data_IF_038733721606
#
_entry.id   IF_038733721606
#
_cell.length_a   1.000
_cell.length_b   1.000
_cell.length_c   1.000
_cell.angle_alpha   90.00
_cell.angle_beta   90.00
_cell.angle_gamma   90.00
#
_symmetry.space_group_name_H-M   'P 1'
#
loop_
_entity.id
_entity.type
_entity.pdbx_description
1 polymer ?
#
# COMPACT_ATOMS: atom_id res chain seq x y z
N UNK A 1 -17.08 -0.46 21.99
CA UNK A 1 -16.54 0.81 21.08
C UNK A 1 -15.69 0.08 19.39
N UNK A 2 -15.62 1.22 18.63
CA UNK A 2 -14.55 0.64 17.70
C UNK A 2 -13.27 0.92 17.73
N UNK A 3 -12.57 0.45 17.51
CA UNK A 3 -11.26 0.26 17.56
C UNK A 3 -10.80 0.77 16.26
N UNK A 4 -9.63 2.02 15.74
CA UNK A 4 -9.23 2.86 14.80
C UNK A 4 -7.68 2.13 14.51
N UNK A 5 -7.54 2.34 13.37
CA UNK A 5 -6.01 2.01 12.84
C UNK A 5 -5.97 3.65 12.62
N UNK A 6 -5.09 4.77 12.84
CA UNK A 6 -4.67 5.98 12.09
C UNK A 6 -4.18 5.75 11.01
N UNK A 7 -3.97 6.04 9.65
CA UNK A 7 -3.63 5.72 8.62
C UNK A 7 -2.63 7.42 7.65
N UNK A 8 -1.38 7.62 7.85
CA UNK A 8 -0.87 8.97 7.58
C UNK A 8 -1.47 8.98 6.20
N UNK A 9 -0.93 8.17 5.07
CA UNK A 9 -0.77 8.76 3.57
C UNK A 9 -1.30 7.71 2.74
N UNK A 10 -1.63 8.24 2.09
CA UNK A 10 -1.41 7.02 0.53
C UNK A 10 -0.58 6.82 -0.67
N UNK A 11 1.21 7.54 -0.11
CA UNK A 11 1.51 7.43 -1.39
C UNK A 11 2.95 8.12 -0.35
N UNK A 12 4.40 8.01 -0.64
CA UNK A 12 5.49 8.49 -0.06
C UNK A 12 6.21 9.10 -1.26
N UNK A 13 7.25 9.08 -1.44
CA UNK A 13 8.11 9.89 -3.03
C UNK A 13 7.74 9.19 -4.24
N UNK A 14 6.99 8.46 -4.49
CA UNK A 14 6.03 8.13 -5.86
C UNK A 14 4.82 8.73 -5.93
N UNK A 15 4.49 9.39 -7.04
CA UNK A 15 3.76 9.92 -7.61
C UNK A 15 2.57 8.51 -7.38
N UNK A 16 1.62 8.61 -7.30
CA UNK A 16 0.27 7.69 -7.60
C UNK A 16 -0.88 8.71 -8.53
N UNK A 17 -0.58 10.14 -8.43
CA UNK A 17 -1.75 10.78 -9.54
C UNK A 17 -0.87 12.27 -9.38
N UNK A 18 -1.38 12.89 -10.64
CA UNK A 18 -0.41 14.51 -10.30
C UNK A 18 -1.25 15.24 -9.40
N UNK A 19 -0.24 16.06 -8.87
CA UNK A 19 -0.62 17.02 -7.83
C UNK A 19 -0.60 16.27 -6.57
N UNK A 20 -0.43 15.35 -6.44
CA UNK A 20 -0.26 14.36 -5.17
C UNK A 20 0.71 15.33 -3.99
N UNK A 21 0.92 14.93 -2.95
CA UNK A 21 1.96 15.31 -1.90
C UNK A 21 3.37 15.24 -1.50
N UNK A 22 3.47 14.14 -2.82
CA UNK A 22 5.38 13.75 -2.69
C UNK A 22 5.74 14.55 -2.93
N UNK A 23 5.73 15.62 -3.11
CA UNK A 23 6.48 17.54 -3.37
C UNK A 23 7.22 17.30 -2.16
N UNK A 24 5.83 17.27 -1.16
CA UNK A 24 5.98 18.01 0.00
C UNK A 24 6.74 16.38 1.29
N UNK A 25 6.65 15.51 0.41
CA UNK A 25 6.56 14.03 1.65
C UNK A 25 7.90 14.53 2.75
N UNK A 26 9.02 14.46 1.32
CA UNK A 26 10.52 14.28 2.23
C UNK A 26 10.89 15.17 3.63
N UNK A 27 10.21 16.83 3.10
CA UNK A 27 10.34 17.77 4.21
C UNK A 27 9.28 17.10 5.18
N UNK A 28 8.25 17.10 5.19
CA UNK A 28 7.06 17.10 6.06
C UNK A 28 6.69 15.60 6.40
N UNK A 29 7.07 14.80 6.28
CA UNK A 29 6.50 13.40 7.40
C UNK A 29 7.00 13.29 8.83
N UNK A 30 8.18 13.57 8.84
CA UNK A 30 8.10 13.74 10.40
C UNK A 30 7.25 14.55 11.20
N UNK A 31 7.07 15.87 10.68
CA UNK A 31 6.43 16.74 11.16
C UNK A 31 5.09 16.07 11.34
N UNK A 32 4.12 15.51 10.31
CA UNK A 32 3.02 15.07 9.91
C UNK A 32 3.00 13.77 10.81
N UNK A 33 3.66 12.63 10.71
CA UNK A 33 3.61 11.62 12.01
C UNK A 33 3.85 12.38 13.30
N UNK A 34 4.15 13.24 13.55
CA UNK A 34 4.02 13.96 15.18
C UNK A 34 3.04 14.38 15.16
N UNK A 35 2.44 15.11 14.30
CA UNK A 35 0.88 15.70 14.63
C UNK A 35 -0.03 14.90 14.60
N UNK A 36 0.08 13.65 14.19
CA UNK A 36 -0.77 12.16 14.03
C UNK A 36 -0.97 11.77 15.39
N UNK A 37 0.41 11.76 16.30
CA UNK A 37 0.30 10.50 17.33
C UNK A 37 0.39 11.76 18.01
N UNK A 38 0.58 13.15 18.15
CA UNK A 38 0.11 14.03 19.19
C UNK A 38 -1.43 14.46 19.25
N UNK A 39 -2.16 14.35 17.76
CA UNK A 39 -3.67 14.32 17.95
C UNK A 39 -4.19 13.06 18.97
N UNK A 40 -3.50 11.87 18.94
CA UNK A 40 -4.49 10.43 18.75
C UNK A 40 -4.02 9.61 19.97
N UNK A 41 -2.63 10.49 20.98
CA UNK A 41 -2.22 10.13 22.39
C UNK A 41 -3.13 9.91 23.29
N UNK A 42 -4.04 10.80 23.37
CA UNK A 42 -5.14 10.44 24.26
C UNK A 42 -6.20 9.92 23.82
N UNK A 43 -6.31 9.12 23.06
CA UNK A 43 -7.62 8.92 22.45
C UNK A 43 -7.29 7.07 22.07
N UNK A 44 -7.86 6.35 23.42
CA UNK A 44 -7.67 5.05 23.57
C UNK A 44 -8.22 4.15 21.97
N UNK A 45 -9.24 4.44 21.89
CA UNK A 45 -9.52 3.92 20.71
C UNK A 45 -8.80 3.83 19.34
N UNK A 46 -7.89 4.20 19.18
CA UNK A 46 -6.69 4.37 18.27
C UNK A 46 -5.51 3.45 19.02
N UNK A 47 -5.39 1.78 18.15
CA UNK A 47 -4.60 1.12 18.52
C UNK A 47 -3.50 1.13 18.02
N UNK A 48 -3.49 1.35 16.96
CA UNK A 48 -2.58 0.93 15.86
C UNK A 48 -2.07 2.49 14.82
N UNK A 49 -1.10 2.71 14.80
CA UNK A 49 -0.46 3.53 13.39
C UNK A 49 -0.34 2.95 12.29
N UNK A 50 -0.75 3.25 11.04
CA UNK A 50 -0.54 2.89 9.74
C UNK A 50 0.87 4.36 9.12
N UNK A 51 1.62 3.55 8.49
CA UNK A 51 2.77 4.63 7.97
C UNK A 51 2.41 5.35 6.13
N UNK A 52 1.71 4.35 6.04
CA UNK A 52 0.43 4.70 4.31
C UNK A 52 -0.03 3.11 4.00
N UNK A 53 -0.85 3.76 2.30
CA UNK A 53 -1.11 2.45 2.12
C UNK A 53 -1.03 2.55 1.03
N UNK A 54 -0.75 1.27 0.23
CA UNK A 54 -0.37 0.75 -0.83
C UNK A 54 0.09 1.81 -1.70
N UNK A 55 1.62 1.56 -0.52
CA UNK A 55 3.04 2.50 -1.64
C UNK A 55 3.90 1.58 -1.85
N UNK A 56 3.93 1.56 -3.10
CA UNK A 56 5.02 0.71 -3.91
C UNK A 56 6.35 0.82 -3.72
N UNK A 57 6.95 1.79 -3.22
CA UNK A 57 7.83 1.78 -2.38
C UNK A 57 8.72 1.43 -1.88
N UNK A 58 7.84 0.42 -0.82
CA UNK A 58 8.44 -0.48 0.09
C UNK A 58 8.78 -1.77 -0.67
N UNK A 59 8.73 -2.11 -2.22
CA UNK A 59 9.48 -2.78 -2.77
C UNK A 59 10.78 -2.29 -3.38
N UNK A 60 11.74 -1.39 -3.03
CA UNK A 60 12.20 -0.32 -3.19
C UNK A 60 13.42 -0.39 -2.13
N UNK A 61 14.78 -0.52 -2.16
CA UNK A 61 15.70 -0.79 -0.98
C UNK A 61 15.78 0.90 -0.22
N UNK A 62 15.44 1.88 -0.62
CA UNK A 62 14.82 2.73 0.14
C UNK A 62 13.53 3.24 0.58
N UNK A 63 12.51 2.26 0.21
CA UNK A 63 11.53 2.40 0.60
C UNK A 63 11.47 1.90 1.94
N UNK A 64 12.10 0.49 1.59
CA UNK A 64 12.16 -0.74 2.53
C UNK A 64 13.36 0.05 4.00
N UNK A 65 13.79 0.80 3.77
CA UNK A 65 14.85 1.81 4.76
C UNK A 65 13.88 2.94 5.64
N UNK A 66 12.89 3.34 4.90
CA UNK A 66 12.04 4.43 5.31
C UNK A 66 11.07 3.81 5.85
N UNK A 67 10.35 2.39 5.90
CA UNK A 67 9.40 1.63 6.14
C UNK A 67 10.08 1.63 7.46
N UNK A 68 11.91 1.24 8.03
CA UNK A 68 12.11 0.66 9.57
C UNK A 68 12.17 2.65 9.97
N UNK A 69 12.57 3.10 9.39
CA UNK A 69 13.19 4.68 9.75
C UNK A 69 11.41 5.40 10.63
N UNK A 70 10.27 5.07 9.60
CA UNK A 70 9.11 5.47 10.09
C UNK A 70 8.72 5.29 11.15
N UNK A 71 8.40 3.34 11.76
CA UNK A 71 8.28 2.60 12.49
C UNK A 71 9.27 3.21 13.59
N UNK A 72 11.09 3.55 13.60
CA UNK A 72 11.69 3.31 14.77
C UNK A 72 10.82 4.96 15.05
N UNK A 73 10.74 6.34 14.13
CA UNK A 73 10.44 7.08 14.40
C UNK A 73 9.05 7.32 15.60
N UNK A 74 7.82 6.76 14.89
CA UNK A 74 6.74 6.58 15.45
C UNK A 74 6.89 5.43 16.94
N UNK A 75 7.55 5.05 16.86
CA UNK A 75 7.80 4.41 18.76
C UNK A 75 8.68 5.08 19.40
N UNK A 76 9.18 5.85 18.83
CA UNK A 76 9.68 6.97 19.45
C UNK A 76 9.00 8.20 20.06
N UNK A 77 7.50 8.59 19.31
CA UNK A 77 6.93 9.28 20.01
C UNK A 77 5.88 8.34 20.98
N UNK A 78 5.51 7.65 20.52
CA UNK A 78 4.43 6.16 21.05
C UNK A 78 4.52 4.88 21.35
N UNK A 79 5.71 4.50 22.08
CA UNK A 79 5.57 3.36 22.08
C UNK A 79 4.89 2.09 22.62
N UNK A 80 3.35 2.66 23.10
CA UNK A 80 2.35 1.88 23.46
C UNK A 80 1.22 1.55 22.11
N UNK A 81 1.55 1.51 20.79
CA UNK A 81 0.74 1.70 19.63
C UNK A 81 2.03 1.09 18.47
N UNK A 82 1.51 -0.43 18.21
CA UNK A 82 2.06 -1.27 16.95
C UNK A 82 1.75 0.02 15.96
N UNK A 83 3.19 -0.22 14.78
CA UNK A 83 2.82 0.20 13.28
C UNK A 83 2.93 -0.72 12.48
N UNK A 84 2.44 -0.51 11.38
CA UNK A 84 2.06 -0.97 10.10
C UNK A 84 1.83 0.25 8.85
N UNK A 85 2.36 -0.77 8.02
CA UNK A 85 2.03 -0.10 6.31
C UNK A 85 1.01 -1.25 5.50
N UNK A 86 -0.17 -0.29 5.18
CA UNK A 86 -1.26 -1.36 4.11
C UNK A 86 0.04 -1.47 2.69
N UNK A 87 -0.20 -2.72 2.22
CA UNK A 87 0.59 -2.95 1.23
C UNK A 87 -0.06 -4.08 0.04
N UNK A 88 -0.62 -3.61 -0.56
CA UNK A 88 -1.19 -4.50 -1.89
C UNK A 88 0.35 -5.23 -2.44
N UNK A 89 -0.02 -6.57 -2.50
CA UNK A 89 1.13 -7.51 -2.20
C UNK A 89 1.41 -7.48 -3.72
N UNK A 90 0.40 -7.90 -4.59
CA UNK A 90 0.30 -8.16 -6.12
C UNK A 90 0.90 -6.54 -6.79
N UNK A 91 0.08 -5.69 -6.49
CA UNK A 91 0.72 -4.17 -6.88
C UNK A 91 2.26 -4.10 -7.28
N UNK A 92 2.45 -3.91 -5.59
CA UNK A 92 3.97 -3.78 -5.15
C UNK A 92 4.80 -4.75 -6.20
N UNK A 93 4.52 -5.89 -6.22
CA UNK A 93 5.33 -6.43 -7.35
C UNK A 93 5.17 -6.12 -8.44
N UNK A 94 3.90 -5.74 -9.21
CA UNK A 94 4.12 -4.87 -10.23
C UNK A 94 5.21 -4.24 -10.90
N UNK A 95 4.74 -3.15 -9.53
CA UNK A 95 5.10 -1.69 -9.83
C UNK A 95 6.95 -2.39 -9.62
N UNK A 96 7.50 -3.12 -8.95
CA UNK A 96 8.68 -3.23 -8.89
C UNK A 96 9.66 -3.70 -10.16
N UNK A 97 8.89 -4.00 -11.14
CA UNK A 97 8.99 -4.63 -12.63
C UNK A 97 8.38 -3.76 -13.73
N UNK A 98 8.33 -2.24 -13.31
CA UNK A 98 7.88 -0.96 -13.61
C UNK A 98 6.74 -0.90 -14.96
N UNK A 99 5.24 -1.72 -13.85
CA UNK A 99 4.26 -1.99 -14.45
C UNK A 99 3.47 -0.87 -13.46
N UNK A 100 2.35 -0.44 -14.25
CA UNK A 100 1.11 0.78 -13.54
C UNK A 100 2.37 2.18 -12.63
N UNK A 101 3.59 2.00 -12.56
CA UNK A 101 4.39 3.51 -12.09
C UNK A 101 4.30 4.87 -12.89
N UNK A 102 3.84 5.51 -12.03
CA UNK A 102 3.36 6.80 -12.60
C UNK A 102 4.56 7.85 -12.85
N UNK A 103 4.42 8.26 -13.83
CA UNK A 103 5.48 9.46 -13.93
C UNK A 103 4.98 10.60 -14.83
N UNK A 104 5.18 11.59 -14.46
CA UNK A 104 4.60 13.19 -15.45
C UNK A 104 4.89 13.09 -16.46
N UNK A 105 6.16 12.89 -17.26
CA UNK A 105 6.30 12.61 -18.32
C UNK A 105 5.73 11.20 -18.79
N UNK A 106 4.88 10.41 -18.66
CA UNK A 106 4.40 9.59 -18.84
C UNK A 106 2.82 10.03 -18.86
N UNK A 107 2.30 10.73 -18.04
CA UNK A 107 1.36 11.43 -17.66
C UNK A 107 0.76 13.42 -19.00
N UNK A 108 2.17 13.66 -19.20
CA UNK A 108 2.27 14.63 -19.93
C UNK A 108 2.33 13.90 -21.60
N UNK A 109 2.87 12.89 -21.80
CA UNK A 109 2.78 12.36 -22.98
C UNK A 109 2.05 11.92 -23.79
N UNK A 110 0.86 11.13 -22.50
CA UNK A 110 -0.36 10.83 -23.23
C UNK A 110 -1.23 12.05 -22.87
N UNK A 111 -0.98 12.44 -22.29
CA UNK A 111 -2.24 14.08 -22.40
C UNK A 111 -1.80 14.59 -24.17
N UNK A 112 -0.69 14.79 -24.48
CA UNK A 112 -0.22 15.20 -25.95
C UNK A 112 -1.19 14.97 -26.93
N UNK A 113 -0.41 13.13 -26.38
CA UNK A 113 -0.78 12.45 -27.58
C UNK A 113 -3.08 12.34 -27.74
N UNK A 114 -3.56 11.98 -26.47
CA UNK A 114 -5.10 12.49 -26.63
C UNK A 114 -5.23 13.81 -27.29
N UNK A 115 -4.55 14.74 -26.67
CA UNK A 115 -5.22 16.37 -27.55
C UNK A 115 -4.37 16.18 -29.25
N UNK A 116 -3.64 15.62 -29.67
CA UNK A 116 -3.28 15.32 -31.02
C UNK A 116 -4.10 14.87 -31.97
N UNK A 117 -5.37 13.93 -31.05
CA UNK A 117 -5.97 12.52 -31.50
C UNK A 117 -7.10 13.60 -31.72
N UNK A 118 -7.55 14.39 -30.76
CA UNK A 118 -9.02 15.17 -30.93
C UNK A 118 -8.62 16.30 -31.96
N UNK A 119 -7.21 16.90 -32.11
CA UNK A 119 -6.90 17.71 -33.22
C UNK A 119 -7.28 17.32 -34.76
N UNK A 120 -7.27 15.98 -34.64
CA UNK A 120 -7.33 15.05 -36.08
C UNK A 120 -8.77 14.85 -36.36
N UNK A 121 -9.57 14.83 -35.65
CA UNK A 121 -10.83 14.02 -35.53
C UNK A 121 -11.17 12.17 -35.14
N UNK A 122 -10.28 11.92 -34.84
CA UNK A 122 -9.90 10.74 -34.47
C UNK A 122 -10.46 10.17 -33.15
N UNK A 123 -11.53 9.68 -33.56
CA UNK A 123 -11.96 9.01 -31.87
C UNK A 123 -11.16 9.14 -30.76
N UNK A 124 -11.23 9.30 -29.66
CA UNK A 124 -10.45 10.14 -28.40
C UNK A 124 -9.73 8.60 -28.18
N UNK A 125 -8.53 8.24 -28.69
CA UNK A 125 -7.88 6.93 -28.06
C UNK A 125 -8.22 7.43 -26.42
N UNK A 126 -8.04 6.65 -25.71
CA UNK A 126 -8.71 6.27 -24.29
C UNK A 126 -7.15 6.47 -23.67
N UNK A 127 -7.13 7.73 -22.86
CA UNK A 127 -6.07 8.06 -22.13
C UNK A 127 -5.53 6.42 -21.44
N UNK A 128 -3.64 6.14 -21.74
CA UNK A 128 -3.70 4.73 -21.06
C UNK A 128 -3.73 5.86 -19.68
N UNK A 129 -4.25 4.86 -18.40
CA UNK A 129 -4.17 4.86 -17.40
C UNK A 129 -2.82 4.70 -16.75
N UNK A 130 -1.96 5.41 -15.69
CA UNK A 130 -1.02 5.48 -14.80
C UNK A 130 -1.31 5.37 -13.77
N UNK A 131 0.32 4.67 -12.86
CA UNK A 131 -0.38 5.29 -11.46
C UNK A 131 -1.58 4.31 -10.78
N UNK A 132 -1.91 5.07 -10.10
CA UNK A 132 -3.47 4.28 -9.31
C UNK A 132 -4.59 4.27 -9.94
N UNK A 133 -5.18 4.63 -11.25
CA UNK A 133 -5.92 4.36 -12.48
C UNK A 133 -5.79 3.11 -13.10
N UNK A 134 -4.25 3.18 -13.70
CA UNK A 134 -3.62 1.52 -14.07
C UNK A 134 -4.26 0.50 -13.16
N UNK A 135 -3.93 0.90 -12.08
CA UNK A 135 -4.57 -0.51 -10.91
C UNK A 135 -5.46 -0.95 -10.86
N UNK A 136 -6.23 -0.02 -10.58
CA UNK A 136 -8.12 0.00 -10.73
C UNK A 136 -8.42 -0.19 -11.60
N UNK A 137 -8.20 -0.15 -12.97
CA UNK A 137 -8.72 -0.40 -14.05
C UNK A 137 -8.27 -1.75 -14.66
N UNK A 138 -6.86 -2.11 -13.95
CA UNK A 138 -6.71 -3.78 -14.08
C UNK A 138 -7.40 -5.08 -12.81
N UNK A 139 -7.47 -4.03 -11.68
CA UNK A 139 -8.49 -4.85 -10.78
C UNK A 139 -9.70 -5.21 -11.47
N UNK A 140 -10.68 -3.66 -11.89
CA UNK A 140 -11.83 -4.17 -12.31
C UNK A 140 -12.32 -5.02 -13.71
N UNK A 141 -10.59 -5.44 -14.45
CA UNK A 141 -11.11 -6.00 -15.28
C UNK A 141 -10.61 -7.16 -15.43
N UNK A 142 -10.02 -7.63 -14.42
CA UNK A 142 -9.39 -8.97 -14.21
C UNK A 142 -10.17 -9.59 -12.77
N UNK A 143 -10.67 -8.50 -11.98
CA UNK A 143 -11.53 -9.31 -11.04
C UNK A 143 -10.63 -9.27 -9.83
N UNK A 144 -11.56 -9.33 -8.83
CA UNK A 144 -10.87 -9.61 -6.88
C UNK A 144 -9.80 -10.89 -7.02
N UNK A 145 -10.50 -12.21 -7.76
CA UNK A 145 -9.44 -13.58 -7.57
C UNK A 145 -8.38 -13.31 -8.41
N UNK A 146 -8.02 -12.14 -9.26
CA UNK A 146 -6.36 -12.02 -10.15
C UNK A 146 -5.92 -11.68 -8.63
N UNK A 147 -6.08 -10.49 -8.36
CA UNK A 147 -5.17 -9.90 -7.80
C UNK A 147 -4.89 -10.45 -6.36
N UNK A 148 -5.57 -11.86 -5.84
CA UNK A 148 -5.70 -12.47 -4.32
C UNK A 148 -4.81 -13.40 -5.37
N UNK A 149 -4.97 -14.38 -6.20
CA UNK A 149 -3.62 -15.11 -6.50
C UNK A 149 -2.49 -14.72 -7.17
N UNK A 150 -2.67 -13.94 -7.52
CA UNK A 150 -1.32 -12.38 -8.10
C UNK A 150 -0.89 -12.43 -6.89
N UNK A 151 -1.36 -12.40 -5.77
CA UNK A 151 -0.28 -12.01 -4.72
C UNK A 151 0.53 -13.43 -3.99
N UNK A 152 -0.08 -14.15 -4.53
CA UNK A 152 0.72 -15.69 -3.89
C UNK A 152 2.14 -15.98 -4.74
N UNK A 153 2.63 -15.51 -5.45
CA UNK A 153 3.85 -15.76 -6.39
C UNK A 153 5.28 -15.02 -5.36
N UNK A 154 5.53 -16.17 -5.98
CA UNK A 154 6.79 -16.20 -5.23
C UNK A 154 8.27 -14.74 -5.44
N UNK A 155 7.92 -14.13 -6.14
CA UNK A 155 7.97 -12.95 -6.79
C UNK A 155 7.26 -11.89 -5.21
N UNK A 156 6.54 -11.84 -5.10
CA UNK A 156 5.44 -10.97 -4.14
C UNK A 156 5.69 -11.15 -3.26
N UNK A 157 6.10 -12.09 -2.61
CA UNK A 157 7.15 -12.35 -1.37
C UNK A 157 8.43 -11.87 -0.81
N UNK A 158 9.36 -12.02 -1.89
CA UNK A 158 10.55 -12.04 -2.10
C UNK A 158 10.61 -9.81 -2.35
N UNK A 159 9.52 -9.19 -2.81
CA UNK A 159 9.92 -8.12 -2.79
C UNK A 159 8.79 -7.50 -1.56
N UNK A 160 8.16 -7.72 -1.16
CA UNK A 160 7.23 -7.50 0.42
C UNK A 160 8.21 -8.04 1.72
N UNK A 161 8.89 -9.36 1.35
CA UNK A 161 8.90 -9.69 3.26
C UNK A 161 9.78 -8.94 4.15
N UNK A 162 10.64 -8.07 3.53
CA UNK A 162 12.24 -6.58 3.85
C UNK A 162 11.35 -5.59 4.39
N UNK A 163 9.91 -5.42 3.82
CA UNK A 163 9.64 -4.26 4.25
C UNK A 163 9.09 -4.47 5.79
N UNK A 164 7.55 -5.82 5.74
CA UNK A 164 7.00 -6.45 6.06
C UNK A 164 7.66 -6.50 7.49
N UNK A 165 9.09 -7.55 7.36
CA UNK A 165 10.14 -7.55 8.81
C UNK A 165 10.92 -5.83 9.16
N UNK A 166 10.11 -4.69 8.84
CA UNK A 166 10.50 -3.58 9.26
C UNK A 166 9.00 -3.11 9.99
N UNK A 167 8.18 -3.63 9.85
CA UNK A 167 6.68 -3.57 10.70
C UNK A 167 6.56 -4.26 11.90
N UNK A 168 5.63 -3.68 12.86
CA UNK A 168 5.00 -4.83 14.08
C UNK A 168 3.95 -5.96 13.67
N UNK A 169 3.21 -5.12 12.78
CA UNK A 169 2.10 -5.75 12.10
C UNK A 169 2.13 -5.83 10.71
N UNK A 170 2.49 -6.98 9.74
CA UNK A 170 2.37 -6.66 8.32
C UNK A 170 0.87 -6.62 7.68
N UNK A 171 0.66 -5.81 7.48
CA UNK A 171 -0.50 -4.50 6.48
C UNK A 171 -0.91 -4.98 4.90
N UNK A 172 -1.56 -6.49 5.28
CA UNK A 172 -2.04 -7.09 3.83
C UNK A 172 -2.93 -6.14 3.05
N UNK A 173 -2.90 -5.33 2.15
CA UNK A 173 -4.23 -5.67 1.24
C UNK A 173 -4.39 -6.35 0.22
N UNK A 174 -5.43 -7.20 0.20
CA UNK A 174 -5.72 -8.23 -0.72
C UNK A 174 -5.06 -8.97 -0.96
N UNK A 175 -4.14 -9.71 0.41
CA UNK A 175 -3.24 -11.15 0.67
C UNK A 175 -4.28 -12.04 0.82
N UNK A 176 -5.16 -12.18 1.39
CA UNK A 176 -5.85 -13.43 2.29
C UNK A 176 -5.64 -14.99 1.67
N UNK A 177 -5.07 -15.45 0.66
CA UNK A 177 -4.62 -16.49 0.11
C UNK A 177 -3.21 -16.82 0.50
N UNK A 178 -2.28 -15.50 1.29
CA UNK A 178 -0.77 -15.71 1.94
C UNK A 178 -1.06 -16.13 3.11
N UNK A 179 -2.16 -16.17 4.02
CA UNK A 179 -1.97 -15.79 5.57
C UNK A 179 -1.58 -17.16 5.49
N UNK A 180 -1.98 -18.46 5.63
CA UNK A 180 -1.71 -19.87 5.97
C UNK A 180 0.09 -20.38 5.30
N UNK A 181 0.47 -19.89 4.78
CA UNK A 181 1.65 -20.10 3.92
C UNK A 181 2.40 -18.82 4.34
N UNK A 182 2.15 -17.89 4.87
CA UNK A 182 3.13 -16.84 5.16
C UNK A 182 3.39 -16.96 7.45
N UNK A 183 2.36 -17.54 7.88
CA UNK A 183 2.38 -17.72 9.10
C UNK A 183 3.14 -19.18 8.95
N UNK A 184 3.12 -19.74 8.48
CA UNK A 184 4.30 -20.80 8.71
C UNK A 184 5.56 -20.53 8.16
N UNK A 185 5.94 -19.82 7.09
CA UNK A 185 6.77 -19.29 6.80
C UNK A 185 7.71 -18.64 7.30
N UNK A 186 6.72 -17.52 8.12
CA UNK A 186 7.06 -16.40 9.29
C UNK A 186 6.61 -16.66 10.55
N UNK A 187 7.05 -17.28 11.19
CA UNK A 187 5.80 -17.84 12.48
C UNK A 187 5.84 -16.90 13.80
N UNK A 188 6.99 -15.58 13.53
CA UNK A 188 6.57 -14.32 14.53
C UNK A 188 6.23 -13.28 13.69
N UNK A 189 5.41 -13.46 12.40
CA UNK A 189 5.02 -12.49 12.11
C UNK A 189 3.16 -12.35 12.49
N UNK A 190 2.92 -11.24 13.06
CA UNK A 190 1.97 -10.80 12.80
C UNK A 190 1.26 -10.33 12.08
N UNK A 191 -0.40 -10.55 11.05
CA UNK A 191 -0.46 -10.23 9.78
C UNK A 191 -1.73 -9.52 10.24
N UNK A 192 -2.33 -8.54 9.56
CA UNK A 192 -3.47 -7.58 10.03
C UNK A 192 -3.91 -7.97 8.09
N UNK A 193 -5.03 -8.27 8.01
CA UNK A 193 -5.80 -7.91 6.24
C UNK A 193 -6.16 -6.31 6.60
N UNK A 194 -5.15 -5.09 5.96
CA UNK A 194 -5.33 -4.06 6.25
C UNK A 194 -6.28 -3.28 5.27
N UNK A 195 -6.52 -4.11 4.04
CA UNK A 195 -7.77 -3.99 3.17
C UNK A 195 -7.84 -5.09 2.59
N UNK A 196 -9.61 -5.57 2.64
CA UNK A 196 -9.74 -6.66 1.58
C UNK A 196 -11.36 -6.27 1.19
N UNK A 197 -11.57 -7.42 0.14
CA UNK A 197 -13.29 -7.54 0.00
C UNK A 197 -13.83 -7.77 1.00
N UNK A 198 -15.07 -6.79 0.54
CA UNK A 198 -16.24 -7.11 1.43
C UNK A 198 -16.56 -8.71 1.68
N UNK A 199 -16.98 -9.23 0.34
CA UNK A 199 -17.21 -10.94 0.56
C UNK A 199 -16.00 -11.76 0.66
N UNK A 200 -14.58 -11.12 1.59
CA UNK A 200 -13.98 -12.10 2.19
C UNK A 200 -13.47 -11.92 3.49
N UNK A 201 -14.87 -11.05 4.33
CA UNK A 201 -14.83 -11.26 5.61
C UNK A 201 -15.20 -12.38 6.28
N UNK A 202 -16.18 -13.14 5.68
CA UNK A 202 -16.28 -14.50 6.34
C UNK A 202 -15.26 -15.24 6.17
N UNK A 203 -14.20 -15.46 4.74
CA UNK A 203 -13.17 -16.68 4.93
C UNK A 203 -11.92 -15.70 6.15
N UNK A 204 -11.61 -14.54 6.20
CA UNK A 204 -10.92 -14.31 7.24
C UNK A 204 -11.42 -14.65 8.50
N UNK A 205 -12.62 -14.34 9.21
CA UNK A 205 -13.03 -15.11 10.32
C UNK A 205 -13.16 -16.76 10.61
N UNK A 206 -13.48 -17.28 9.66
CA UNK A 206 -13.04 -18.94 9.44
C UNK A 206 -11.36 -19.33 9.65
N UNK A 207 -10.74 -18.44 8.97
CA UNK A 207 -8.71 -18.28 9.19
C UNK A 207 -8.66 -18.23 10.74
N UNK A 208 -9.29 -16.60 11.21
CA UNK A 208 -9.01 -16.87 12.61
C UNK A 208 -9.10 -17.49 13.70
N UNK A 209 -10.37 -18.51 12.94
CA UNK A 209 -10.90 -19.82 14.38
C UNK A 209 -9.79 -20.68 14.41
N UNK A 210 -9.32 -20.94 13.19
CA UNK A 210 -8.02 -22.15 12.81
C UNK A 210 -6.78 -21.67 13.55
N UNK A 211 -6.42 -20.12 13.30
CA UNK A 211 -4.55 -19.66 14.12
C UNK A 211 -5.04 -19.40 15.36
N UNK A 212 -3.92 -19.96 15.99
CA UNK A 212 -4.32 -18.81 17.75
C UNK A 212 -3.91 -17.35 17.79
#
# INVERSE_FOLDING_TARGET
GVLVMDEYIDHWYIHKTEHDYVDYFNDWWRQDLTDMVEKDYNHPCVVLYSTGNEVSETAQKRGIALTKEMTDFLHGLDDSRPVTCGVNIFFNFLSSIGFGVYSDEKAKKEAERAEKAKQRGEKAAKKKAVGSQFFNNLAGLLGDEFMKRGATLHGCDVKTRDAFANMDIAGYNYGIYRYKHDLKKYPQRLILGSETFCNDAYKFRELAKQEP
#
